data_IF_693998449243
#
_entry.id   IF_693998449243
#
_cell.length_a   1.000
_cell.length_b   1.000
_cell.length_c   1.000
_cell.angle_alpha   90.00
_cell.angle_beta   90.00
_cell.angle_gamma   90.00
#
_symmetry.space_group_name_H-M   'P 1'
#
loop_
_entity.id
_entity.type
_entity.pdbx_description
1 polymer ?
#
# COMPACT_ATOMS: atom_id res chain seq x y z
N UNK A 1 15.27 -0.18 -10.85
CA UNK A 1 13.57 0.23 -11.43
C UNK A 1 13.97 1.13 -12.62
N UNK A 2 13.40 1.99 -13.04
CA UNK A 2 13.71 2.89 -14.03
C UNK A 2 14.03 4.07 -13.12
N UNK A 3 15.48 4.62 -13.88
CA UNK A 3 16.19 5.84 -13.31
C UNK A 3 15.74 6.71 -13.37
N UNK A 4 14.73 6.97 -15.00
CA UNK A 4 14.06 7.93 -15.25
C UNK A 4 12.64 8.43 -15.95
N UNK A 5 12.35 9.54 -15.46
CA UNK A 5 10.81 9.57 -15.71
C UNK A 5 10.22 9.37 -17.31
N UNK A 6 11.03 9.45 -18.13
CA UNK A 6 10.78 8.77 -19.42
C UNK A 6 10.97 7.26 -19.50
N UNK A 7 11.87 6.52 -18.41
CA UNK A 7 10.89 5.33 -18.59
C UNK A 7 9.76 4.75 -17.92
N UNK A 8 9.17 5.49 -17.13
CA UNK A 8 7.70 5.48 -16.58
C UNK A 8 7.12 5.87 -17.82
N UNK A 9 7.03 6.62 -18.58
CA UNK A 9 5.95 6.94 -19.37
C UNK A 9 6.23 6.17 -20.60
N UNK A 10 7.14 5.58 -21.30
CA UNK A 10 7.53 4.15 -22.32
C UNK A 10 6.90 3.51 -21.59
N UNK A 11 6.96 2.92 -20.02
CA UNK A 11 6.21 1.90 -19.24
C UNK A 11 4.34 1.78 -20.26
N UNK A 12 3.82 3.27 -19.43
CA UNK A 12 2.29 3.30 -19.23
C UNK A 12 2.40 2.87 -20.97
N UNK A 13 2.82 3.73 -21.67
CA UNK A 13 2.50 3.70 -23.37
C UNK A 13 2.62 2.29 -23.75
N UNK A 14 3.34 1.08 -23.53
CA UNK A 14 3.05 -0.24 -23.81
C UNK A 14 1.98 -0.93 -23.04
N UNK A 15 1.61 -0.60 -22.00
CA UNK A 15 0.82 -0.95 -20.87
C UNK A 15 -0.80 -0.54 -21.79
N UNK A 16 -0.74 1.11 -22.04
CA UNK A 16 -1.87 1.12 -22.43
C UNK A 16 -2.60 1.32 -24.16
N UNK A 17 -1.83 0.47 -24.79
CA UNK A 17 -1.62 0.00 -26.15
C UNK A 17 -1.83 -1.05 -25.98
N UNK A 18 -1.52 -2.19 -25.21
CA UNK A 18 -1.99 -3.44 -24.92
C UNK A 18 -3.24 -3.42 -24.51
N UNK A 19 -3.74 -2.79 -23.18
CA UNK A 19 -4.93 -2.51 -22.60
C UNK A 19 -5.68 -2.14 -23.75
N UNK A 20 -5.66 -1.42 -24.85
CA UNK A 20 -6.52 -0.63 -25.71
C UNK A 20 -6.82 -2.08 -26.59
N UNK A 21 -6.23 -2.73 -27.04
CA UNK A 21 -6.34 -4.38 -27.83
C UNK A 21 -7.34 -5.33 -27.07
N UNK A 22 -7.81 -5.51 -25.79
CA UNK A 22 -8.10 -5.86 -24.76
C UNK A 22 -9.30 -5.57 -23.82
N UNK A 23 -9.62 -4.47 -23.96
CA UNK A 23 -10.72 -3.59 -23.21
C UNK A 23 -11.59 -2.73 -24.35
N UNK A 24 -12.48 -2.45 -24.04
CA UNK A 24 -13.43 -1.40 -24.67
C UNK A 24 -13.16 0.29 -25.11
N UNK A 25 -11.67 0.64 -23.91
CA UNK A 25 -11.20 2.10 -24.22
C UNK A 25 -10.35 1.85 -24.96
N UNK A 26 -10.04 3.37 -25.47
CA UNK A 26 -9.23 3.81 -26.17
C UNK A 26 -7.89 4.18 -25.93
N UNK A 27 -6.64 3.90 -26.76
CA UNK A 27 -5.17 4.47 -25.77
C UNK A 27 -5.17 5.42 -25.20
N UNK A 28 -5.93 6.40 -25.98
CA UNK A 28 -6.04 8.16 -25.33
C UNK A 28 -6.83 7.99 -24.23
N UNK A 29 -7.96 7.91 -23.30
CA UNK A 29 -9.19 7.55 -22.92
C UNK A 29 -8.09 7.06 -21.47
N UNK A 30 -7.18 5.51 -21.69
CA UNK A 30 -6.39 5.08 -20.55
C UNK A 30 -5.10 6.10 -20.17
N UNK A 31 -4.36 6.35 -21.01
CA UNK A 31 -3.42 7.91 -20.75
C UNK A 31 -3.85 8.96 -20.20
N UNK A 32 -5.11 9.54 -20.62
CA UNK A 32 -6.12 10.34 -19.53
C UNK A 32 -6.54 9.82 -18.24
N UNK A 33 -6.53 8.90 -17.83
CA UNK A 33 -6.98 8.50 -17.07
C UNK A 33 -6.31 7.47 -16.22
N UNK A 34 -5.65 7.36 -15.47
CA UNK A 34 -4.46 6.41 -14.69
C UNK A 34 -5.53 5.49 -13.85
N UNK A 35 -6.26 5.91 -13.16
CA UNK A 35 -6.97 4.71 -12.29
C UNK A 35 -7.74 4.11 -13.43
N UNK A 36 -8.95 4.53 -14.37
CA UNK A 36 -8.92 3.49 -15.66
C UNK A 36 -8.67 2.50 -15.84
N UNK A 37 -7.04 3.22 -16.22
CA UNK A 37 -5.81 1.98 -16.53
C UNK A 37 -5.79 1.11 -16.00
N UNK A 38 -5.65 1.23 -14.57
CA UNK A 38 -5.21 0.26 -13.56
C UNK A 38 -6.16 -0.48 -12.95
N UNK A 39 -7.72 0.09 -13.37
CA UNK A 39 -8.96 -0.82 -13.20
C UNK A 39 -8.92 -1.66 -14.02
N UNK A 40 -8.86 -1.52 -15.48
CA UNK A 40 -8.59 -2.20 -16.43
C UNK A 40 -7.80 -3.25 -16.50
N UNK A 41 -6.86 -3.30 -16.19
CA UNK A 41 -5.37 -3.94 -15.95
C UNK A 41 -5.33 -4.64 -15.04
N UNK A 42 -6.22 -4.55 -13.38
CA UNK A 42 -6.80 -4.94 -12.39
C UNK A 42 -7.59 -6.36 -13.33
N UNK A 43 -8.85 -6.24 -13.84
CA UNK A 43 -9.65 -6.70 -14.23
C UNK A 43 -9.81 -7.93 -15.42
N UNK A 44 -8.61 -7.75 -15.46
CA UNK A 44 -7.64 -8.67 -17.06
C UNK A 44 -6.86 -9.80 -16.10
N UNK A 45 -7.70 -10.84 -16.41
CA UNK A 45 -7.05 -12.32 -15.51
C UNK A 45 -5.88 -12.65 -16.13
N UNK A 46 -5.26 -12.62 -17.03
CA UNK A 46 -3.80 -12.85 -17.74
C UNK A 46 -3.40 -11.83 -18.49
N UNK A 47 -2.51 -10.77 -17.72
CA UNK A 47 -1.68 -9.85 -18.43
C UNK A 47 -0.50 -10.75 -19.04
N UNK A 48 -0.11 -10.30 -19.99
CA UNK A 48 1.07 -10.88 -20.75
C UNK A 48 2.12 -10.20 -20.33
N UNK A 49 2.55 -10.35 -18.82
CA UNK A 49 3.78 -9.60 -18.42
C UNK A 49 4.93 -9.87 -18.96
N UNK A 50 5.45 -11.02 -19.05
CA UNK A 50 6.56 -11.68 -20.15
C UNK A 50 6.81 -10.42 -21.46
N UNK A 51 5.58 -10.23 -22.36
CA UNK A 51 5.58 -10.03 -23.87
C UNK A 51 6.05 -8.49 -23.55
N UNK A 52 5.34 -8.03 -22.27
CA UNK A 52 5.29 -6.22 -21.86
C UNK A 52 6.68 -6.17 -22.20
N UNK A 53 7.54 -7.17 -20.84
CA UNK A 53 8.71 -6.67 -20.10
C UNK A 53 9.42 -7.13 -21.48
N UNK A 54 9.73 -7.94 -22.60
CA UNK A 54 10.57 -7.94 -23.80
C UNK A 54 10.29 -6.29 -24.53
N UNK A 55 9.03 -5.65 -24.38
CA UNK A 55 8.91 -4.32 -25.48
C UNK A 55 10.00 -3.21 -24.46
N UNK A 56 10.22 -3.32 -23.30
CA UNK A 56 10.77 -2.48 -22.28
C UNK A 56 11.90 -2.86 -22.39
N UNK A 57 12.68 -3.55 -22.69
CA UNK A 57 14.04 -4.28 -22.30
C UNK A 57 14.02 -4.42 -20.78
N UNK A 58 12.55 -5.18 -20.73
CA UNK A 58 12.75 -5.47 -19.09
C UNK A 58 12.22 -7.17 -18.87
N UNK A 59 12.86 -7.27 -17.34
CA UNK A 59 12.38 -8.50 -17.14
C UNK A 59 10.99 -8.81 -16.90
N UNK A 60 9.82 -9.60 -16.43
CA UNK A 60 9.07 -10.10 -16.28
C UNK A 60 9.06 -9.16 -14.73
N UNK A 61 9.55 -9.64 -14.03
CA UNK A 61 9.45 -9.23 -12.20
C UNK A 61 10.02 -7.85 -12.13
N UNK A 62 10.56 -7.10 -13.18
CA UNK A 62 10.83 -5.76 -12.93
C UNK A 62 9.89 -4.60 -13.48
N UNK A 63 9.16 -5.22 -14.73
CA UNK A 63 7.99 -4.87 -14.86
C UNK A 63 6.80 -4.62 -13.98
N UNK A 64 6.92 -6.17 -13.50
CA UNK A 64 5.83 -6.51 -12.10
C UNK A 64 5.94 -5.59 -10.99
N UNK A 65 7.27 -5.62 -10.47
CA UNK A 65 7.43 -4.70 -9.20
C UNK A 65 7.36 -3.38 -9.74
N UNK A 66 7.49 -2.75 -10.93
CA UNK A 66 7.22 -1.02 -11.06
C UNK A 66 6.05 -0.81 -11.27
N UNK A 67 4.67 -1.84 -11.35
CA UNK A 67 3.78 -1.84 -11.44
C UNK A 67 3.30 -1.18 -10.26
N UNK A 68 3.31 -2.37 -9.76
CA UNK A 68 2.61 -2.62 -8.13
C UNK A 68 3.36 -1.85 -6.86
N UNK A 69 5.27 -1.56 -7.35
CA UNK A 69 5.28 -1.01 -6.25
C UNK A 69 5.73 0.53 -6.39
N UNK A 70 5.87 0.81 -7.64
CA UNK A 70 5.90 2.31 -8.51
C UNK A 70 4.31 3.00 -8.60
N UNK A 71 3.39 2.32 -9.35
CA UNK A 71 2.64 3.21 -10.45
C UNK A 71 1.97 3.48 -9.55
N UNK A 72 0.93 1.70 -8.76
CA UNK A 72 0.17 2.05 -7.95
C UNK A 72 -0.15 2.88 -6.74
N UNK A 73 1.38 2.63 -5.92
CA UNK A 73 1.70 3.89 -4.78
C UNK A 73 1.57 5.41 -5.39
N UNK A 74 2.03 5.76 -6.47
CA UNK A 74 1.74 6.83 -7.49
C UNK A 74 0.26 7.22 -7.23
N UNK A 75 -0.22 6.75 -8.19
CA UNK A 75 -1.75 6.38 -8.42
C UNK A 75 -2.75 6.68 -6.99
N UNK A 76 -2.64 5.79 -6.22
CA UNK A 76 -3.11 5.70 -4.99
C UNK A 76 -2.87 6.30 -3.64
N UNK A 77 -1.58 7.13 -3.71
CA UNK A 77 -1.23 8.01 -2.56
C UNK A 77 -0.24 7.26 -1.46
N UNK A 78 -0.24 7.99 -0.85
CA UNK A 78 0.01 7.39 0.93
C UNK A 78 -1.17 7.71 2.06
N UNK A 79 -1.15 6.37 2.95
CA UNK A 79 -1.90 6.35 3.95
C UNK A 79 -2.19 7.70 4.88
N UNK A 80 -3.20 8.22 4.96
CA UNK A 80 -3.48 9.43 5.74
C UNK A 80 -2.68 9.49 7.32
N UNK A 81 -2.59 10.59 7.58
CA UNK A 81 -1.50 10.77 9.07
C UNK A 81 -2.47 10.23 10.12
N UNK A 82 -3.81 10.25 9.69
CA UNK A 82 -4.22 10.07 11.28
C UNK A 82 -4.64 8.50 11.32
N UNK A 83 -4.42 7.90 10.01
CA UNK A 83 -4.31 6.26 10.18
C UNK A 83 -2.95 5.79 10.29
N UNK A 84 -1.89 6.71 9.49
CA UNK A 84 -0.68 5.96 9.97
C UNK A 84 -0.10 6.01 11.74
N UNK A 85 -1.36 6.84 12.53
CA UNK A 85 -0.70 6.87 13.88
C UNK A 85 -1.52 5.80 14.50
N UNK A 86 -3.32 5.68 14.13
CA UNK A 86 -3.66 3.99 14.64
C UNK A 86 -2.94 3.10 14.09
N UNK A 87 -2.05 3.08 12.83
CA UNK A 87 -1.58 1.88 12.46
C UNK A 87 -0.36 1.33 13.42
N UNK A 88 0.51 2.76 13.81
CA UNK A 88 1.37 2.41 14.66
C UNK A 88 1.07 2.27 16.19
N UNK A 89 0.48 2.68 16.54
CA UNK A 89 0.14 2.77 17.66
C UNK A 89 -0.37 0.83 18.10
N UNK A 90 -1.46 0.61 17.32
CA UNK A 90 -1.64 -1.07 17.07
C UNK A 90 -1.08 -1.88 16.78
N UNK A 91 0.10 -1.66 16.18
CA UNK A 91 1.25 -2.32 15.78
C UNK A 91 2.73 -2.64 16.93
N UNK A 92 2.48 -1.34 17.86
CA UNK A 92 3.14 -0.64 19.07
C UNK A 92 2.56 -2.02 20.58
N UNK A 93 1.19 -2.21 20.26
CA UNK A 93 0.73 -2.37 21.29
C UNK A 93 0.65 -4.18 20.98
N UNK A 94 0.74 -4.44 19.88
CA UNK A 94 0.58 -5.87 19.61
C UNK A 94 2.20 -6.40 20.07
N UNK A 95 2.89 -5.65 19.50
CA UNK A 95 4.48 -6.18 19.78
C UNK A 95 4.66 -6.21 21.14
N UNK A 96 4.36 -5.58 21.78
CA UNK A 96 4.47 -4.92 23.61
C UNK A 96 4.18 -6.36 23.92
N UNK A 97 2.43 -6.53 23.83
CA UNK A 97 1.74 -7.75 24.27
C UNK A 97 2.37 -9.18 24.23
N UNK A 98 3.13 -9.23 22.69
CA UNK A 98 3.12 -10.41 22.05
C UNK A 98 2.33 -10.84 20.92
N UNK A 99 1.87 -10.33 20.90
CA UNK A 99 0.32 -10.76 19.76
C UNK A 99 1.02 -11.01 18.50
N UNK A 100 0.37 -12.20 18.24
CA UNK A 100 0.85 -12.32 16.46
C UNK A 100 0.23 -11.48 15.47
N UNK A 101 0.87 -10.66 14.68
CA UNK A 101 0.72 -10.04 14.01
C UNK A 101 0.09 -10.86 12.04
N UNK A 102 -0.61 -11.45 12.32
CA UNK A 102 -1.32 -12.55 11.66
C UNK A 102 -2.60 -11.64 10.43
N UNK A 103 -2.78 -13.10 9.52
CA UNK A 103 -3.70 -12.11 8.55
C UNK A 103 -4.96 -11.32 9.13
N UNK A 104 -5.49 -12.06 10.47
CA UNK A 104 -6.77 -11.46 11.19
C UNK A 104 -6.30 -10.45 11.73
N UNK A 105 -5.39 -10.78 12.32
CA UNK A 105 -4.97 -9.14 12.94
C UNK A 105 -5.09 -7.78 12.05
N UNK A 106 -4.46 -8.25 10.72
CA UNK A 106 -4.31 -7.10 9.70
C UNK A 106 -5.50 -6.73 9.19
N UNK A 107 -6.32 -7.54 8.91
CA UNK A 107 -7.57 -7.56 8.46
C UNK A 107 -8.42 -6.59 9.36
N UNK A 108 -8.33 -6.98 10.73
CA UNK A 108 -9.04 -5.91 11.82
C UNK A 108 -8.50 -4.73 11.57
N UNK A 109 -7.22 -4.27 11.95
CA UNK A 109 -6.47 -3.33 11.70
C UNK A 109 -6.93 -2.68 10.83
N UNK A 110 -6.94 -3.25 9.17
CA UNK A 110 -7.77 -2.75 8.08
C UNK A 110 -8.89 -1.91 8.38
N UNK A 111 -10.23 -2.62 9.02
CA UNK A 111 -10.88 -2.37 9.48
C UNK A 111 -11.53 -1.35 10.57
N UNK A 112 -10.57 -1.10 11.07
CA UNK A 112 -10.14 0.19 12.25
C UNK A 112 -9.84 1.68 11.40
N UNK A 113 -9.61 1.62 10.10
CA UNK A 113 -9.12 2.60 9.39
C UNK A 113 -10.02 3.56 9.05
N UNK A 114 -9.64 4.89 8.85
CA UNK A 114 -10.97 5.91 8.38
C UNK A 114 -11.59 5.46 6.78
N UNK A 115 -10.92 4.49 6.27
CA UNK A 115 -10.91 4.13 4.88
C UNK A 115 -10.45 2.82 4.12
N UNK A 116 -11.19 2.47 2.90
CA UNK A 116 -10.56 1.31 2.51
C UNK A 116 -9.17 1.45 1.81
N UNK A 117 -7.80 1.26 2.36
CA UNK A 117 -6.81 1.22 1.55
C UNK A 117 -6.58 0.16 0.60
N UNK A 118 -5.88 0.55 -0.70
CA UNK A 118 -5.36 -0.34 -1.58
C UNK A 118 -4.20 -1.65 -0.76
N UNK A 119 -4.46 -2.58 -0.95
CA UNK A 119 -3.91 -3.71 -0.36
C UNK A 119 -2.47 -3.31 -0.23
N UNK A 120 -1.53 -2.93 -1.39
CA UNK A 120 -0.47 -2.45 -1.79
C UNK A 120 0.28 -1.31 -0.51
N UNK A 121 -0.47 -0.22 -0.69
CA UNK A 121 -0.60 0.59 0.83
C UNK A 121 -0.60 0.35 1.50
N UNK A 122 -1.06 -0.57 2.21
CA UNK A 122 -1.56 -1.09 3.59
C UNK A 122 -0.41 -1.87 3.89
N UNK A 123 -0.07 -3.08 3.40
CA UNK A 123 1.13 -3.80 3.39
C UNK A 123 2.22 -3.00 3.67
N UNK A 124 3.03 -2.00 2.94
CA UNK A 124 4.06 -1.46 2.66
C UNK A 124 3.85 -0.71 4.16
N UNK A 125 2.85 0.15 4.23
CA UNK A 125 2.76 0.73 5.65
C UNK A 125 2.75 0.06 6.83
N UNK A 126 2.06 -0.97 7.06
CA UNK A 126 2.31 -2.19 7.78
C UNK A 126 3.55 -2.28 8.58
N UNK A 127 4.20 -3.33 7.00
CA UNK A 127 6.01 -3.50 7.18
C UNK A 127 6.64 -2.67 7.38
N UNK A 128 6.83 -1.78 6.80
CA UNK A 128 8.05 -0.60 7.51
C UNK A 128 7.39 -0.23 8.74
N UNK A 129 6.41 0.06 9.23
CA UNK A 129 6.32 0.21 10.55
C UNK A 129 6.31 -0.46 11.57
N UNK A 130 6.05 -1.64 11.28
CA UNK A 130 6.65 -2.68 12.19
C UNK A 130 8.18 -3.09 12.38
N UNK A 131 8.96 -2.84 10.83
CA UNK A 131 10.46 -3.07 11.09
C UNK A 131 11.00 -1.82 12.13
N UNK A 132 10.21 -0.30 11.36
CA UNK A 132 10.86 0.76 12.56
C UNK A 132 10.75 0.53 14.00
N UNK A 133 9.62 0.36 13.85
CA UNK A 133 9.18 0.13 15.72
C UNK A 133 10.26 -1.32 16.32
N UNK A 134 10.40 -2.63 15.22
CA UNK A 134 11.46 -3.62 15.81
C UNK A 134 12.58 -2.97 15.64
N UNK A 135 13.49 -1.78 14.94
CA UNK A 135 14.85 -1.61 15.03
C UNK A 135 15.16 -0.33 16.05
N UNK A 136 13.83 0.12 16.34
CA UNK A 136 14.21 1.39 17.10
C UNK A 136 13.89 1.45 18.84
N UNK A 137 14.41 2.58 19.64
CA UNK A 137 13.74 2.13 20.66
C UNK A 137 12.43 2.92 20.53
N UNK A 138 11.88 3.46 19.42
CA UNK A 138 10.14 4.19 19.81
C UNK A 138 9.75 3.32 20.26
N UNK A 139 9.64 1.70 20.31
CA UNK A 139 8.69 0.86 21.23
C UNK A 139 8.82 1.68 22.84
N UNK A 140 9.91 1.66 22.79
CA UNK A 140 9.71 2.57 24.55
C UNK A 140 8.50 4.36 24.28
N UNK A 141 9.06 4.83 23.22
CA UNK A 141 7.76 6.04 23.15
C UNK A 141 6.44 5.79 23.15
N UNK A 142 6.30 4.96 22.28
CA UNK A 142 5.02 4.27 22.27
C UNK A 142 4.14 4.17 23.62
N UNK A 143 5.24 3.16 24.28
CA UNK A 143 4.40 2.37 25.23
C UNK A 143 4.12 3.95 26.57
N UNK A 144 4.95 4.82 26.63
CA UNK A 144 4.37 6.09 27.19
C UNK A 144 3.02 6.70 26.90
N UNK A 145 3.23 6.63 25.53
CA UNK A 145 1.58 7.27 25.06
C UNK A 145 0.34 5.59 25.34
N UNK A 146 0.78 4.49 25.29
CA UNK A 146 0.27 3.23 25.60
C UNK A 146 -0.70 3.32 27.54
N UNK A 147 0.37 3.65 27.94
CA UNK A 147 0.13 3.87 29.40
C UNK A 147 -1.03 4.71 30.38
N UNK A 148 -0.34 6.61 29.19
CA UNK A 148 -1.20 7.28 29.76
C UNK A 148 -2.56 7.31 29.19
N UNK A 149 -2.67 6.75 28.08
CA UNK A 149 -4.25 6.33 27.21
C UNK A 149 -5.28 5.27 28.39
N UNK A 150 -4.63 4.09 29.13
CA UNK A 150 -5.03 3.20 29.88
C UNK A 150 -5.36 3.84 31.29
N UNK A 151 -4.75 4.89 32.00
CA UNK A 151 -4.79 5.60 32.80
C UNK A 151 -5.69 6.63 32.90
N UNK A 152 -6.14 7.17 31.36
CA UNK A 152 -6.89 8.06 31.38
C UNK A 152 -8.44 7.12 30.93
N UNK A 153 -8.45 6.23 30.63
CA UNK A 153 -9.68 5.30 30.59
C UNK A 153 -9.98 4.90 31.63
N UNK A 154 -9.04 4.38 32.63
CA UNK A 154 -9.62 4.13 34.04
C UNK A 154 -9.86 4.98 34.97
N UNK A 155 -9.60 6.31 34.32
CA UNK A 155 -9.99 7.19 35.35
C UNK A 155 -11.29 8.02 34.97
N UNK A 156 -12.18 7.85 33.48
CA UNK A 156 -12.64 8.17 32.85
C UNK A 156 -14.08 7.03 33.68
N UNK A 157 -14.14 5.82 33.78
CA UNK A 157 -15.02 5.05 34.27
C UNK A 157 -15.24 4.68 35.51
N UNK A 158 -14.44 5.72 36.79
CA UNK A 158 -14.40 6.02 38.31
C UNK A 158 -15.64 7.28 38.04
N UNK A 159 -15.75 8.16 36.98
CA UNK A 159 -16.47 9.16 37.31
C UNK A 159 -18.03 9.13 36.70
N UNK A 160 -18.42 7.41 36.69
CA UNK A 160 -19.47 7.14 36.14
C UNK A 160 -20.43 6.48 38.03
#
# INVERSE_FOLDING_TARGET
MPKSTRDAQQILDVIASYLATVSPYTYLQLMSDLNKMDGVLCAQPKVPWKHLGLQLDMTTQQLYRWYFDNFQRNLYGRMEEADMKVLRLQIAMALELGVDMDVHFQKTLKQQLSKEYQRNIFTVAFNNTKKTLLKSNELKRCKAIVSYTEELFAHMEQIK
#
